data_IF_940045599525
#
_entry.id   IF_940045599525
#
_cell.length_a   1.000
_cell.length_b   1.000
_cell.length_c   1.000
_cell.angle_alpha   90.00
_cell.angle_beta   90.00
_cell.angle_gamma   90.00
#
_symmetry.space_group_name_H-M   'P 1'
#
loop_
_entity.id
_entity.type
_entity.pdbx_description
1 polymer ?
#
# COMPACT_ATOMS: atom_id res chain seq x y z
N UNK A 1 -69.78 36.39 8.99
CA UNK A 1 -69.03 36.32 7.42
C UNK A 1 -67.18 36.13 7.69
N UNK A 2 -67.07 34.79 7.74
CA UNK A 2 -65.84 34.21 7.59
C UNK A 2 -65.51 33.72 6.43
N UNK A 3 -63.81 34.57 6.53
CA UNK A 3 -63.04 34.18 4.76
C UNK A 3 -62.59 33.13 5.07
N UNK A 4 -62.78 32.09 3.83
CA UNK A 4 -61.97 30.69 3.99
C UNK A 4 -60.63 31.12 3.71
N UNK A 5 -59.67 30.20 4.85
CA UNK A 5 -58.93 30.24 5.29
C UNK A 5 -58.42 29.22 3.06
N UNK A 6 -57.70 30.06 2.98
CA UNK A 6 -56.94 29.27 1.37
C UNK A 6 -55.97 28.57 1.95
N UNK A 7 -56.20 27.43 1.94
CA UNK A 7 -54.56 26.25 2.37
C UNK A 7 -54.01 26.66 0.68
N UNK A 8 -52.86 27.43 1.85
CA UNK A 8 -51.40 27.08 0.89
C UNK A 8 -51.00 25.53 0.41
N UNK A 9 -51.22 25.54 -0.61
CA UNK A 9 -51.01 23.77 -0.84
C UNK A 9 -49.52 24.47 -1.44
N UNK A 10 -48.63 23.79 -0.50
CA UNK A 10 -47.07 23.54 -1.07
C UNK A 10 -46.75 23.10 -2.57
N UNK A 11 -46.95 25.11 -3.20
CA UNK A 11 -46.33 25.23 -4.88
C UNK A 11 -44.64 24.12 -4.96
N UNK A 12 -43.91 23.99 -3.84
CA UNK A 12 -42.95 23.25 -4.12
C UNK A 12 -43.20 22.04 -3.96
N UNK A 13 -44.07 21.09 -4.14
CA UNK A 13 -44.47 19.73 -3.87
C UNK A 13 -44.15 19.38 -5.82
N UNK A 14 -44.61 20.21 -6.59
CA UNK A 14 -44.97 19.92 -8.28
C UNK A 14 -43.59 20.01 -9.06
N UNK A 15 -42.14 20.61 -8.46
CA UNK A 15 -40.99 20.39 -9.31
C UNK A 15 -40.03 19.36 -8.27
N UNK A 16 -40.38 18.42 -7.80
CA UNK A 16 -39.30 17.61 -6.57
C UNK A 16 -39.02 16.36 -8.03
N UNK A 17 -37.80 16.17 -8.54
CA UNK A 17 -37.46 15.19 -9.76
C UNK A 17 -37.82 13.82 -8.86
N UNK A 18 -38.09 12.81 -9.71
CA UNK A 18 -39.25 11.43 -9.06
C UNK A 18 -37.64 10.57 -8.84
N UNK A 19 -38.38 10.04 -7.45
CA UNK A 19 -37.44 9.20 -7.01
C UNK A 19 -37.28 7.97 -7.66
N UNK A 20 -36.06 7.64 -8.75
CA UNK A 20 -35.37 6.76 -9.90
C UNK A 20 -35.38 5.02 -9.24
N UNK A 21 -34.80 5.25 -7.94
CA UNK A 21 -34.18 4.10 -7.06
C UNK A 21 -33.95 4.70 -5.28
N UNK A 22 -34.11 3.38 -4.86
CA UNK A 22 -34.01 3.11 -3.28
C UNK A 22 -33.11 2.30 -2.63
N UNK A 23 -32.14 2.73 -1.95
CA UNK A 23 -31.14 1.63 -1.76
C UNK A 23 -30.80 1.91 -0.32
N UNK A 24 -31.03 -0.03 0.15
CA UNK A 24 -30.65 -0.02 1.82
C UNK A 24 -29.32 0.12 2.00
N UNK A 25 -29.09 1.06 3.28
CA UNK A 25 -27.65 1.23 3.48
C UNK A 25 -27.53 0.51 4.61
N UNK A 26 -26.51 -0.98 5.03
CA UNK A 26 -26.11 -1.63 5.61
C UNK A 26 -24.46 -1.41 6.29
N UNK A 27 -24.54 -0.69 7.57
CA UNK A 27 -23.37 -0.66 8.06
C UNK A 27 -22.60 -1.86 9.31
N UNK A 28 -21.45 -1.92 8.69
CA UNK A 28 -21.06 -3.50 9.69
C UNK A 28 -20.32 -2.72 11.19
N UNK A 29 -20.63 -3.49 11.87
CA UNK A 29 -19.98 -3.98 12.84
C UNK A 29 -18.88 -3.13 13.57
N UNK A 30 -18.33 -2.57 14.58
CA UNK A 30 -17.14 -2.09 14.80
C UNK A 30 -15.94 -3.20 14.77
N UNK A 31 -15.12 -3.02 14.11
CA UNK A 31 -13.88 -4.13 13.73
C UNK A 31 -13.66 -4.49 15.10
N UNK A 32 -13.42 -6.00 15.56
CA UNK A 32 -12.65 -6.51 16.33
C UNK A 32 -11.48 -5.61 17.02
N UNK A 33 -11.47 -6.00 18.50
CA UNK A 33 -10.13 -5.06 19.26
C UNK A 33 -8.36 -5.59 18.39
N UNK A 34 -7.83 -4.43 17.96
CA UNK A 34 -6.98 -4.99 17.42
C UNK A 34 -6.66 -5.24 15.52
N UNK A 35 -7.84 -5.23 15.07
CA UNK A 35 -7.96 -5.15 13.15
C UNK A 35 -8.05 -3.45 13.16
N UNK A 36 -7.78 -3.09 12.40
CA UNK A 36 -8.17 -1.94 11.26
C UNK A 36 -7.59 -2.00 9.78
N UNK A 37 -8.86 -1.58 9.39
CA UNK A 37 -8.96 -1.10 7.92
C UNK A 37 -8.22 0.13 7.84
N UNK A 38 -7.07 0.21 6.64
CA UNK A 38 -5.97 1.11 6.00
C UNK A 38 -6.46 0.96 4.32
N UNK A 39 -6.80 2.15 3.96
CA UNK A 39 -6.96 2.95 2.65
C UNK A 39 -5.49 3.20 2.23
N UNK A 40 -4.79 2.56 1.12
CA UNK A 40 -3.44 3.26 0.73
C UNK A 40 -3.83 3.49 -1.05
N UNK A 41 -3.12 5.02 -0.99
CA UNK A 41 -3.55 5.63 -2.29
C UNK A 41 -2.00 5.77 -2.84
N UNK A 42 -1.98 5.42 -3.87
CA UNK A 42 -0.15 5.66 -4.52
C UNK A 42 -0.67 7.14 -5.91
N UNK A 43 -0.57 8.23 -5.07
CA UNK A 43 -0.55 9.23 -5.86
C UNK A 43 0.15 8.71 -7.59
N UNK A 44 1.79 8.82 -7.16
CA UNK A 44 2.31 8.39 -8.61
C UNK A 44 1.94 7.37 -10.02
N UNK A 45 0.82 6.77 -9.53
CA UNK A 45 0.20 5.43 -10.51
C UNK A 45 -0.96 6.09 -10.70
N UNK A 46 -0.16 6.23 -12.28
CA UNK A 46 -1.52 6.41 -13.63
C UNK A 46 -2.19 5.88 -13.87
N UNK A 47 -2.07 4.76 -13.98
CA UNK A 47 -2.73 3.41 -14.37
C UNK A 47 -3.65 2.14 -13.55
N UNK A 48 -4.77 1.81 -14.37
CA UNK A 48 -5.55 1.10 -13.83
C UNK A 48 -4.68 -0.63 -14.11
N UNK A 49 -3.82 -0.84 -14.20
CA UNK A 49 -3.01 -2.26 -14.02
C UNK A 49 -3.67 -3.08 -13.52
N UNK A 50 -4.25 -4.73 -13.02
CA UNK A 50 -4.49 -5.18 -12.19
C UNK A 50 -2.87 -5.73 -11.43
N UNK A 51 -3.01 -5.41 -10.13
CA UNK A 51 -1.28 -5.58 -9.87
C UNK A 51 -1.76 -6.84 -8.89
N UNK A 52 -0.25 -7.84 -8.67
CA UNK A 52 -0.22 -8.60 -7.25
C UNK A 52 -0.99 -8.43 -6.29
N UNK A 53 -1.51 -9.07 -5.29
CA UNK A 53 -1.64 -8.05 -3.83
C UNK A 53 -0.64 -8.39 -3.11
N UNK A 54 -0.10 -7.66 -1.94
CA UNK A 54 0.69 -7.47 -1.38
C UNK A 54 1.14 -8.27 -0.62
N UNK A 55 2.26 -8.72 -0.29
CA UNK A 55 2.77 -10.02 0.51
C UNK A 55 3.09 -9.66 1.57
N UNK A 56 3.46 -8.46 2.14
CA UNK A 56 3.74 -7.93 3.96
C UNK A 56 3.40 -6.47 3.96
N UNK A 57 2.71 -6.05 5.21
CA UNK A 57 2.67 -4.65 5.41
C UNK A 57 2.99 -4.91 7.14
N UNK A 58 3.89 -3.28 6.90
CA UNK A 58 4.67 -3.21 8.67
C UNK A 58 4.03 -2.09 8.77
N UNK A 59 3.66 -2.12 10.23
CA UNK A 59 3.23 -0.52 10.48
C UNK A 59 4.22 -0.18 12.12
N UNK A 60 4.23 1.22 11.79
CA UNK A 60 4.70 1.90 13.50
C UNK A 60 3.79 2.84 13.90
N UNK A 61 2.85 2.00 14.87
CA UNK A 61 1.80 2.50 15.15
C UNK A 61 1.98 3.96 16.02
N UNK A 62 3.05 4.30 16.56
CA UNK A 62 3.22 5.49 17.01
C UNK A 62 3.47 6.18 16.18
N UNK A 63 3.81 6.45 14.95
CA UNK A 63 4.14 7.42 13.76
C UNK A 63 3.44 7.56 13.05
N UNK A 64 2.47 6.81 12.71
CA UNK A 64 1.52 6.51 11.77
C UNK A 64 2.31 5.89 10.59
N UNK A 65 3.61 5.52 10.26
CA UNK A 65 4.29 5.13 9.27
C UNK A 65 3.88 3.38 8.77
N UNK A 66 3.75 3.37 7.23
CA UNK A 66 3.31 2.29 6.78
C UNK A 66 4.24 1.82 6.02
N UNK A 67 4.92 0.43 5.52
CA UNK A 67 5.45 0.13 4.26
C UNK A 67 4.73 -1.37 3.67
N UNK A 68 4.73 -1.26 2.42
CA UNK A 68 3.80 -2.15 2.02
C UNK A 68 4.62 -3.04 1.14
N UNK A 69 5.05 -4.24 0.91
CA UNK A 69 5.53 -5.17 -0.34
C UNK A 69 4.91 -4.98 -1.19
N UNK A 70 5.05 -4.91 -2.91
CA UNK A 70 4.21 -5.39 -3.82
C UNK A 70 5.03 -6.55 -4.38
N UNK A 71 4.58 -7.73 -4.99
CA UNK A 71 5.26 -8.13 -5.95
C UNK A 71 5.56 -7.14 -7.34
N UNK A 72 7.18 -7.57 -7.84
CA UNK A 72 7.27 -6.91 -9.19
C UNK A 72 7.03 -8.09 -10.21
N UNK A 73 6.47 -7.79 -11.21
CA UNK A 73 6.47 -8.46 -12.73
C UNK A 73 7.96 -8.45 -13.05
N UNK A 74 8.26 -9.75 -13.38
CA UNK A 74 9.43 -10.15 -13.68
C UNK A 74 9.43 -10.93 -15.02
N UNK A 75 8.44 -10.80 -15.69
CA UNK A 75 7.80 -11.61 -16.91
C UNK A 75 7.99 -10.88 -17.76
N UNK A 76 7.41 -9.04 -17.67
CA UNK A 76 7.08 -8.55 -18.72
C UNK A 76 7.86 -6.67 -18.50
N UNK A 77 8.46 -6.18 -19.32
CA UNK A 77 9.81 -5.38 -19.38
C UNK A 77 10.93 -5.19 -17.78
N UNK A 78 10.97 -6.27 -17.60
CA UNK A 78 12.14 -6.40 -16.56
C UNK A 78 13.35 -6.50 -16.94
N UNK A 79 14.71 -5.41 -16.34
CA UNK A 79 15.91 -6.02 -16.70
C UNK A 79 16.33 -6.96 -15.54
N UNK A 80 16.75 -8.09 -16.28
CA UNK A 80 17.06 -9.37 -15.75
C UNK A 80 18.65 -9.09 -15.26
N UNK A 81 19.65 -8.15 -15.63
CA UNK A 81 21.05 -7.99 -14.89
C UNK A 81 20.68 -7.50 -14.07
N UNK A 82 20.20 -5.71 -13.99
CA UNK A 82 19.98 -5.09 -13.03
C UNK A 82 19.14 -5.55 -11.14
N UNK A 83 18.04 -6.66 -12.55
CA UNK A 83 17.18 -7.49 -11.12
C UNK A 83 18.25 -8.14 -10.45
N UNK A 84 19.33 -9.28 -10.98
CA UNK A 84 20.23 -9.85 -10.45
C UNK A 84 21.23 -8.96 -9.54
N UNK A 85 21.98 -8.27 -10.25
CA UNK A 85 22.86 -7.25 -9.60
C UNK A 85 22.07 -6.23 -7.93
N UNK A 86 20.74 -6.10 -8.05
CA UNK A 86 20.37 -5.73 -7.41
C UNK A 86 19.35 -6.78 -5.92
N UNK A 87 18.85 -7.47 -6.61
CA UNK A 87 18.52 -8.75 -5.66
C UNK A 87 19.89 -9.17 -4.55
N UNK A 88 21.02 -9.39 -5.27
CA UNK A 88 22.26 -9.53 -3.98
C UNK A 88 22.48 -8.27 -3.58
N UNK A 89 22.56 -7.35 -3.71
CA UNK A 89 23.03 -5.74 -3.33
C UNK A 89 22.05 -6.17 -1.56
N UNK A 90 20.60 -6.05 -2.41
CA UNK A 90 19.44 -6.32 -1.13
C UNK A 90 19.60 -7.25 -0.27
N UNK A 91 19.92 -8.62 -0.47
CA UNK A 91 20.18 -9.93 -0.08
C UNK A 91 21.06 -9.48 1.25
N UNK A 92 22.42 -8.91 0.71
CA UNK A 92 23.56 -8.73 1.23
C UNK A 92 23.63 -7.85 2.64
N UNK A 93 22.76 -6.23 2.26
CA UNK A 93 22.47 -6.00 2.80
C UNK A 93 21.56 -6.01 4.21
N UNK A 94 20.55 -7.01 3.91
CA UNK A 94 19.36 -7.53 4.91
C UNK A 94 20.39 -8.43 5.57
N UNK A 95 21.33 -9.37 5.16
CA UNK A 95 22.27 -10.32 5.79
C UNK A 95 23.28 -9.36 6.86
N UNK A 96 23.74 -8.31 6.39
CA UNK A 96 24.71 -7.53 6.93
C UNK A 96 23.52 -6.39 8.27
N UNK A 97 22.41 -6.24 7.96
CA UNK A 97 20.84 -5.63 8.96
C UNK A 97 20.55 -6.42 10.02
N UNK A 98 21.33 -8.17 10.07
CA UNK A 98 20.30 -8.92 10.70
C UNK A 98 18.48 -8.79 10.52
N UNK A 99 18.12 -8.60 9.11
CA UNK A 99 16.64 -8.33 8.98
C UNK A 99 16.39 -7.44 8.95
N UNK A 100 16.78 -6.12 9.44
CA UNK A 100 16.15 -5.09 9.77
C UNK A 100 15.79 -4.74 8.46
N UNK A 101 14.89 -3.56 7.92
CA UNK A 101 13.79 -3.21 7.51
C UNK A 101 14.26 -2.36 6.18
N UNK A 102 13.32 -2.92 4.77
CA UNK A 102 14.06 -3.09 3.63
C UNK A 102 14.45 -1.93 3.01
N UNK A 103 13.97 -0.56 3.33
CA UNK A 103 14.24 0.97 2.99
C UNK A 103 15.96 1.02 3.69
N UNK A 104 16.18 2.14 2.32
CA UNK A 104 17.12 2.79 2.57
C UNK A 104 18.00 3.26 3.46
N UNK A 105 19.00 3.28 4.66
CA UNK A 105 19.30 3.41 5.95
C UNK A 105 18.48 2.86 6.70
N UNK A 106 18.05 1.11 6.61
CA UNK A 106 16.95 0.38 7.69
C UNK A 106 15.81 1.29 8.46
N UNK A 107 15.49 1.41 7.31
CA UNK A 107 13.30 1.51 7.75
C UNK A 107 13.24 3.00 9.08
N UNK A 108 11.90 3.70 8.44
CA UNK A 108 11.44 5.03 9.27
C UNK A 108 12.04 5.77 10.07
N UNK A 109 13.48 5.85 9.28
CA UNK A 109 14.61 6.65 10.24
C UNK A 109 15.21 7.85 9.40
N UNK A 110 14.77 8.97 9.89
CA UNK A 110 15.65 10.47 9.32
C UNK A 110 16.84 9.88 10.24
N UNK A 111 17.79 9.32 9.83
CA UNK A 111 19.01 9.23 10.33
C UNK A 111 20.24 8.34 9.80
N UNK A 112 21.11 9.15 9.32
CA UNK A 112 22.26 8.39 8.59
C UNK A 112 22.98 6.89 9.47
N UNK A 113 23.07 5.88 8.90
CA UNK A 113 23.45 4.58 9.05
C UNK A 113 24.49 4.65 9.69
N UNK A 114 25.10 4.32 11.41
CA UNK A 114 26.00 4.16 11.53
C UNK A 114 26.58 3.41 10.40
N UNK A 115 27.95 3.51 9.77
CA UNK A 115 28.46 2.21 8.69
C UNK A 115 29.70 1.83 10.27
N UNK A 116 29.12 0.52 10.54
CA UNK A 116 30.19 -0.50 10.60
C UNK A 116 31.44 -0.57 9.96
N UNK A 117 32.30 -0.32 10.30
CA UNK A 117 33.75 -0.95 9.40
C UNK A 117 33.21 -2.41 8.63
N UNK A 118 33.71 -1.90 6.87
CA UNK A 118 33.23 -3.18 6.23
C UNK A 118 34.35 -4.30 6.96
N UNK A 119 34.15 -5.54 7.40
CA UNK A 119 35.11 -6.32 7.06
C UNK A 119 34.39 -6.48 5.33
N UNK A 120 35.85 -6.93 4.52
CA UNK A 120 35.53 -7.13 2.50
C UNK A 120 35.34 -8.24 2.88
N UNK A 121 33.89 -8.92 3.32
CA UNK A 121 33.72 -10.00 2.67
C UNK A 121 33.71 -10.53 1.24
N UNK A 122 34.37 -10.43 0.45
CA UNK A 122 34.31 -11.27 -0.83
C UNK A 122 32.75 -11.74 -1.20
N UNK A 123 32.48 -10.74 -1.88
CA UNK A 123 31.11 -10.81 -2.99
C UNK A 123 31.65 -12.07 -3.83
N UNK A 124 31.42 -13.36 -3.19
CA UNK A 124 31.78 -14.38 -3.80
C UNK A 124 31.26 -14.11 -5.64
N UNK A 125 33.03 -14.04 -5.99
CA UNK A 125 33.52 -13.93 -7.24
C UNK A 125 32.87 -15.58 -8.53
N UNK A 126 32.18 -16.15 -7.65
CA UNK A 126 31.67 -17.29 -8.44
C UNK A 126 30.29 -17.22 -8.34
N UNK A 127 29.66 -16.28 -7.78
CA UNK A 127 28.27 -15.72 -8.51
C UNK A 127 28.06 -15.12 -9.33
N UNK A 128 29.00 -14.41 -10.23
CA UNK A 128 29.13 -13.35 -10.96
C UNK A 128 28.58 -13.93 -12.62
N UNK A 129 28.07 -15.22 -12.78
CA UNK A 129 27.26 -16.28 -13.77
C UNK A 129 26.59 -16.99 -12.70
N UNK A 130 25.72 -16.41 -12.54
CA UNK A 130 24.24 -17.39 -12.04
C UNK A 130 23.19 -17.17 -13.12
N UNK A 131 22.72 -18.36 -13.72
CA UNK A 131 21.97 -18.06 -14.63
C UNK A 131 20.53 -17.79 -14.48
N UNK A 132 19.76 -17.00 -14.63
CA UNK A 132 18.68 -16.33 -14.65
C UNK A 132 17.44 -17.22 -13.73
N UNK A 133 17.37 -18.43 -14.20
CA UNK A 133 16.57 -19.30 -13.68
C UNK A 133 16.93 -19.59 -12.44
N UNK A 134 18.00 -19.55 -12.41
CA UNK A 134 18.39 -20.52 -11.40
C UNK A 134 18.55 -19.29 -9.75
N UNK A 135 18.67 -18.14 -10.26
CA UNK A 135 18.88 -16.98 -9.60
C UNK A 135 17.07 -16.71 -9.07
N UNK A 136 16.37 -16.73 -9.42
CA UNK A 136 14.86 -16.81 -9.46
C UNK A 136 14.41 -17.50 -8.49
N UNK A 137 14.95 -18.77 -8.86
CA UNK A 137 14.33 -20.03 -7.98
C UNK A 137 15.30 -19.89 -6.41
N UNK A 138 16.35 -19.35 -6.30
CA UNK A 138 17.19 -19.13 -5.40
C UNK A 138 16.75 -17.86 -4.35
N UNK A 139 15.89 -17.05 -5.26
CA UNK A 139 15.39 -15.39 -4.38
C UNK A 139 16.27 -14.40 -4.48
N UNK A 140 17.58 -14.50 -5.44
CA UNK A 140 18.79 -13.90 -5.78
C UNK A 140 18.11 -12.78 -6.39
N UNK A 141 16.97 -12.32 -7.08
CA UNK A 141 16.60 -11.17 -7.76
C UNK A 141 16.04 -10.52 -7.37
N UNK A 142 15.88 -9.32 -7.57
CA UNK A 142 14.99 -8.11 -6.70
C UNK A 142 13.49 -8.40 -7.59
N UNK A 143 12.63 -9.15 -6.68
CA UNK A 143 11.14 -9.37 -7.30
C UNK A 143 10.26 -8.82 -6.04
N UNK A 144 10.75 -7.65 -5.62
CA UNK A 144 9.60 -6.76 -4.48
C UNK A 144 10.05 -5.28 -4.44
N UNK A 145 8.49 -4.85 -4.55
CA UNK A 145 9.01 -2.94 -4.26
C UNK A 145 8.39 -3.21 -3.10
N UNK A 146 9.27 -2.12 -2.06
CA UNK A 146 8.54 -1.61 -0.92
C UNK A 146 7.85 -0.14 -0.82
N UNK A 147 7.08 0.18 -0.69
CA UNK A 147 6.25 1.61 -1.02
C UNK A 147 6.27 1.92 -0.06
N UNK A 148 6.32 2.96 1.22
CA UNK A 148 6.11 3.39 1.99
C UNK A 148 5.41 4.85 1.81
N UNK A 149 4.61 5.09 3.02
CA UNK A 149 3.60 6.11 3.36
C UNK A 149 3.51 6.26 4.82
N UNK A 150 2.30 7.11 4.97
CA UNK A 150 2.12 7.66 6.35
C UNK A 150 0.37 8.06 6.62
N UNK A 151 0.35 7.42 7.35
CA UNK A 151 -1.58 7.85 7.51
C UNK A 151 -1.32 8.88 8.59
N UNK A 152 -2.46 9.74 8.48
CA UNK A 152 -2.89 10.85 9.57
C UNK A 152 -3.09 10.07 11.19
N UNK A 153 -2.73 10.79 12.09
CA UNK A 153 -3.37 10.23 13.15
C UNK A 153 -4.34 11.38 13.36
N UNK A 154 -5.68 11.07 12.96
CA UNK A 154 -6.64 11.47 13.22
C UNK A 154 -7.48 10.56 14.46
N UNK A 155 -8.08 11.39 15.62
CA UNK A 155 -9.09 10.79 16.28
C UNK A 155 -10.59 10.74 15.44
N UNK A 156 -10.58 11.64 14.61
CA UNK A 156 -12.30 11.54 13.98
C UNK A 156 -12.43 10.38 12.42
N UNK A 157 -13.51 9.87 12.44
CA UNK A 157 -13.51 9.33 10.61
C UNK A 157 -14.01 10.34 9.96
N UNK A 158 -13.02 10.76 9.14
CA UNK A 158 -13.46 11.44 7.70
C UNK A 158 -13.87 10.71 6.89
N UNK A 159 -13.89 9.47 6.53
CA UNK A 159 -14.20 8.92 5.52
C UNK A 159 -14.61 7.66 5.58
N UNK A 160 -15.47 6.97 4.28
CA UNK A 160 -16.22 5.39 4.99
C UNK A 160 -16.22 4.48 3.45
N UNK A 161 -15.80 3.44 3.57
CA UNK A 161 -15.59 2.83 2.55
C UNK A 161 -17.10 1.77 2.51
N UNK A 162 -17.64 2.32 1.07
CA UNK A 162 -18.98 1.81 0.84
C UNK A 162 -18.26 0.59 -0.16
N UNK A 163 -19.18 -0.64 -0.35
CA UNK A 163 -19.08 -1.62 -1.06
C UNK A 163 -20.67 -1.38 -2.06
N UNK A 164 -20.72 -0.99 -3.41
CA UNK A 164 -21.89 -1.03 -4.15
C UNK A 164 -22.32 -2.24 -4.82
N UNK A 165 -23.38 -3.15 -4.51
CA UNK A 165 -23.79 -3.85 -5.41
C UNK A 165 -25.51 -3.64 -6.02
N UNK A 166 -25.31 -3.27 -7.66
CA UNK A 166 -26.52 -3.03 -8.10
C UNK A 166 -26.71 -4.28 -9.12
#
# INVERSE_FOLDING_TARGET
MTKPDRMDVDADAADDDPITATYDVFLNPALPQGRRLIVLQQPNRTDNTPRPAPTELRLKSHSGMVEVDLPLDNTDAYDRDKGLRWGRLLQASMAAKNGGSHGLAGGFGFGAVQQRPKKKGEVDDVDVYMDWNEAVRQDKVLKTQTLGGQYPDTDEVQCMVGVFQG
#
